data_IF_065483073371
#
_entry.id   IF_065483073371
#
_cell.length_a   1.000
_cell.length_b   1.000
_cell.length_c   1.000
_cell.angle_alpha   90.00
_cell.angle_beta   90.00
_cell.angle_gamma   90.00
#
_symmetry.space_group_name_H-M   'P 1'
#
loop_
_entity.id
_entity.type
_entity.pdbx_description
1 polymer ?
#
# COMPACT_ATOMS: atom_id res chain seq x y z
N UNK A 1 13.77 -12.44 -6.80
CA UNK A 1 14.12 -10.92 -6.59
C UNK A 1 14.73 -9.94 -7.87
N UNK A 2 13.90 -8.84 -7.90
CA UNK A 2 13.80 -7.86 -8.98
C UNK A 2 13.54 -6.19 -8.15
N UNK A 3 14.94 -5.34 -8.38
CA UNK A 3 15.26 -4.90 -7.75
C UNK A 3 14.92 -3.51 -9.24
N UNK A 4 14.08 -2.24 -8.52
CA UNK A 4 14.18 -1.55 -9.65
C UNK A 4 14.93 -0.47 -9.78
N UNK A 5 15.76 -0.45 -10.56
CA UNK A 5 16.62 0.48 -11.41
C UNK A 5 15.98 1.89 -12.23
N UNK A 6 14.98 1.98 -12.47
CA UNK A 6 14.53 3.42 -12.75
C UNK A 6 14.54 4.55 -12.11
N UNK A 7 14.82 5.66 -13.31
CA UNK A 7 15.07 6.81 -13.56
C UNK A 7 14.62 7.29 -11.89
N UNK A 8 13.27 7.00 -11.51
CA UNK A 8 12.92 7.67 -9.90
C UNK A 8 13.77 6.77 -8.85
N UNK A 9 14.03 5.45 -9.13
CA UNK A 9 14.75 5.02 -7.83
C UNK A 9 15.99 5.38 -8.06
N UNK A 10 16.64 5.34 -8.94
CA UNK A 10 17.95 5.95 -9.46
C UNK A 10 18.45 6.51 -8.47
N UNK A 11 17.54 7.74 -8.65
CA UNK A 11 18.04 9.49 -7.74
C UNK A 11 17.95 8.58 -6.55
N UNK A 12 17.14 7.94 -5.88
CA UNK A 12 16.93 7.45 -4.55
C UNK A 12 17.69 6.54 -3.81
N UNK A 13 18.94 6.30 -4.92
CA UNK A 13 19.84 5.66 -4.26
C UNK A 13 19.20 3.79 -3.76
N UNK A 14 18.56 3.45 -5.34
CA UNK A 14 18.08 2.33 -5.23
C UNK A 14 19.68 1.15 -6.37
N UNK A 15 20.54 1.35 -6.85
CA UNK A 15 21.87 0.77 -6.64
C UNK A 15 22.20 -0.05 -5.34
N UNK A 16 22.61 1.31 -4.77
CA UNK A 16 22.51 0.51 -2.78
C UNK A 16 21.95 -0.38 -2.50
N UNK A 17 21.06 -0.52 -2.87
CA UNK A 17 20.18 -1.92 -2.60
C UNK A 17 20.31 -2.41 -3.71
N UNK A 18 20.79 -2.47 -4.81
CA UNK A 18 21.13 -3.66 -5.42
C UNK A 18 22.39 -4.55 -5.17
N UNK A 19 23.32 -3.32 -4.99
CA UNK A 19 24.48 -4.12 -4.72
C UNK A 19 24.10 -4.46 -3.06
N UNK A 20 23.60 -3.96 -2.04
CA UNK A 20 23.51 -4.69 -0.74
C UNK A 20 22.83 -6.03 -1.13
N UNK A 21 22.04 -6.57 -1.70
CA UNK A 21 21.56 -7.81 -2.37
C UNK A 21 22.80 -8.14 -2.68
N UNK A 22 23.35 -7.87 -3.57
CA UNK A 22 24.83 -8.56 -4.16
C UNK A 22 25.88 -9.03 -2.90
N UNK A 23 26.31 -8.30 -2.26
CA UNK A 23 26.77 -8.72 -1.22
C UNK A 23 26.59 -9.54 0.08
N UNK A 24 24.92 -9.60 0.20
CA UNK A 24 24.29 -10.24 1.17
C UNK A 24 24.24 -11.53 0.68
N UNK A 25 23.68 -11.70 -0.95
CA UNK A 25 23.43 -13.06 -1.47
C UNK A 25 24.96 -13.58 -1.98
N UNK A 26 25.83 -13.22 -2.36
CA UNK A 26 27.12 -13.74 -2.56
C UNK A 26 27.05 -13.98 -4.46
N UNK A 27 26.03 -13.07 -4.86
CA UNK A 27 25.60 -12.90 -6.51
C UNK A 27 25.47 -11.98 -7.23
N UNK A 28 25.94 -11.71 -8.49
CA UNK A 28 25.94 -10.30 -8.85
C UNK A 28 24.23 -10.28 -9.79
N UNK A 29 23.60 -9.30 -9.91
CA UNK A 29 22.63 -8.75 -10.67
C UNK A 29 22.21 -9.75 -12.08
N UNK A 30 21.40 -10.49 -12.13
CA UNK A 30 21.18 -11.59 -13.27
C UNK A 30 22.03 -12.83 -12.79
N UNK A 31 22.56 -13.04 -11.94
CA UNK A 31 22.62 -14.64 -11.37
C UNK A 31 21.89 -14.96 -10.45
N UNK A 32 21.58 -16.42 -9.95
CA UNK A 32 20.82 -17.42 -9.09
C UNK A 32 21.60 -18.07 -8.36
N UNK A 33 21.80 -18.10 -7.27
CA UNK A 33 22.64 -18.71 -5.91
C UNK A 33 22.36 -19.64 -5.97
N UNK A 34 23.86 -20.87 -5.49
CA UNK A 34 24.15 -21.95 -5.53
C UNK A 34 23.20 -23.10 -4.95
N UNK A 35 22.71 -22.65 -4.14
CA UNK A 35 21.33 -23.30 -3.56
C UNK A 35 20.09 -22.88 -4.47
N UNK A 36 19.81 -22.70 -5.44
CA UNK A 36 18.89 -22.09 -6.28
C UNK A 36 17.64 -21.42 -5.72
N UNK A 37 17.79 -20.86 -4.27
CA UNK A 37 16.43 -20.25 -3.55
C UNK A 37 16.53 -19.42 -3.54
N UNK A 38 17.44 -18.20 -4.96
CA UNK A 38 17.60 -16.58 -4.88
C UNK A 38 18.04 -16.70 -6.80
N UNK A 39 17.22 -16.08 -7.28
CA UNK A 39 17.64 -14.97 -8.07
C UNK A 39 17.31 -13.85 -8.18
N UNK A 40 18.63 -13.13 -8.23
CA UNK A 40 19.06 -11.65 -8.36
C UNK A 40 18.46 -10.60 -9.81
N UNK A 41 17.67 -10.21 -9.92
CA UNK A 41 17.58 -9.30 -11.14
C UNK A 41 17.19 -7.64 -10.61
N UNK A 42 17.55 -7.34 -11.70
CA UNK A 42 17.25 -5.51 -12.16
C UNK A 42 16.30 -5.45 -12.92
N UNK A 43 15.26 -4.86 -12.85
CA UNK A 43 14.56 -4.09 -13.74
C UNK A 43 14.76 -2.71 -14.06
N UNK A 44 14.17 -2.39 -15.29
CA UNK A 44 14.44 -0.78 -15.66
C UNK A 44 12.99 0.18 -14.72
N UNK A 45 11.76 -0.35 -14.83
CA UNK A 45 10.93 0.33 -14.15
C UNK A 45 9.82 -0.92 -13.79
N UNK A 46 9.34 0.04 -12.55
CA UNK A 46 8.27 -0.92 -12.00
C UNK A 46 6.88 -0.25 -11.84
N UNK A 47 7.04 1.14 -12.80
CA UNK A 47 5.48 1.93 -12.77
C UNK A 47 5.54 2.52 -11.00
N UNK A 48 5.70 2.54 -9.62
CA UNK A 48 5.08 2.82 -9.08
C UNK A 48 6.36 3.76 -8.25
N UNK A 49 6.71 4.73 -8.99
CA UNK A 49 8.12 5.98 -8.99
C UNK A 49 7.64 6.39 -7.67
N UNK A 50 6.68 7.18 -7.42
CA UNK A 50 6.16 7.90 -5.75
C UNK A 50 6.77 7.22 -4.58
N UNK A 51 6.95 5.40 -4.90
CA UNK A 51 6.96 4.55 -3.61
C UNK A 51 8.51 4.17 -3.79
N UNK A 52 9.52 4.68 -4.87
CA UNK A 52 11.10 4.35 -4.82
C UNK A 52 12.05 4.53 -3.99
N UNK A 53 12.86 3.52 -3.33
CA UNK A 53 13.20 2.47 -3.75
C UNK A 53 12.23 1.05 -4.08
N UNK A 54 12.09 0.32 -4.84
CA UNK A 54 10.90 -0.51 -5.47
C UNK A 54 11.87 -2.01 -5.29
N UNK A 55 11.63 -2.55 -4.82
CA UNK A 55 12.15 -4.13 -4.63
C UNK A 55 11.01 -5.01 -4.59
N UNK A 56 11.03 -6.16 -5.60
CA UNK A 56 9.57 -7.39 -5.65
C UNK A 56 10.62 -8.80 -5.20
N UNK A 57 9.73 -8.81 -4.35
CA UNK A 57 10.51 -10.56 -3.99
C UNK A 57 9.55 -11.71 -3.91
N UNK A 58 8.98 -12.89 -5.00
CA UNK A 58 8.19 -13.79 -5.47
C UNK A 58 6.93 -13.33 -5.81
N UNK A 59 6.86 -12.05 -6.51
CA UNK A 59 5.36 -11.28 -7.15
C UNK A 59 5.27 -10.08 -5.68
N UNK A 60 5.39 -10.36 -4.35
CA UNK A 60 5.35 -9.07 -3.36
C UNK A 60 6.49 -8.07 -3.80
N UNK A 61 5.68 -6.63 -3.70
CA UNK A 61 6.71 -5.46 -3.66
C UNK A 61 6.89 -4.68 -2.13
N UNK A 62 8.15 -4.32 -2.28
CA UNK A 62 8.20 -3.67 -1.03
C UNK A 62 8.78 -2.61 -1.63
N UNK A 63 8.26 -1.40 -0.63
CA UNK A 63 8.44 0.09 -1.14
C UNK A 63 9.44 0.92 0.15
N UNK A 64 9.83 1.91 -0.32
CA UNK A 64 10.74 2.67 0.58
C UNK A 64 12.31 1.92 0.87
N UNK A 65 12.50 0.48 0.06
CA UNK A 65 13.51 0.28 0.57
C UNK A 65 14.91 0.70 0.68
N UNK A 66 15.49 0.71 1.12
CA UNK A 66 16.85 0.54 1.67
C UNK A 66 17.56 -0.11 2.12
N UNK A 67 18.97 -0.14 2.24
CA UNK A 67 20.56 -1.12 2.59
C UNK A 67 20.21 -1.69 3.82
N UNK A 68 19.61 -1.25 4.73
CA UNK A 68 19.36 -1.48 6.13
C UNK A 68 18.18 -2.48 6.07
N UNK A 69 17.28 -2.72 5.21
CA UNK A 69 15.91 -3.26 4.99
C UNK A 69 16.39 -4.82 3.88
N UNK A 70 17.33 -4.70 3.33
CA UNK A 70 17.79 -5.77 2.43
C UNK A 70 18.02 -7.27 3.32
N UNK A 71 18.78 -7.22 4.45
CA UNK A 71 18.72 -8.34 5.42
C UNK A 71 17.60 -9.24 6.12
N UNK A 72 16.65 -7.88 6.60
CA UNK A 72 15.09 -8.17 6.74
C UNK A 72 14.20 -9.19 5.58
N UNK A 73 14.52 -8.39 4.36
CA UNK A 73 13.82 -9.10 3.19
C UNK A 73 14.10 -10.76 2.62
N UNK A 74 15.40 -11.17 2.85
CA UNK A 74 16.56 -12.29 2.86
C UNK A 74 15.69 -13.27 3.39
N UNK A 75 15.59 -12.77 5.34
CA UNK A 75 15.90 -13.74 5.79
C UNK A 75 13.95 -13.82 6.10
N UNK A 76 13.29 -12.64 5.86
CA UNK A 76 11.99 -13.39 5.81
C UNK A 76 11.86 -14.21 4.81
N UNK A 77 12.44 -13.57 3.49
CA UNK A 77 12.04 -15.23 2.29
C UNK A 77 12.63 -16.47 2.80
N UNK A 78 14.04 -16.52 3.48
CA UNK A 78 14.17 -17.71 3.78
C UNK A 78 14.13 -18.70 4.97
N UNK A 79 13.29 -17.87 5.69
CA UNK A 79 12.33 -19.04 6.98
C UNK A 79 11.20 -19.73 6.49
N UNK A 80 10.69 -19.01 5.41
CA UNK A 80 9.36 -19.64 4.91
C UNK A 80 8.03 -18.99 6.01
N UNK A 81 8.30 -18.09 7.01
CA UNK A 81 7.71 -17.05 7.86
C UNK A 81 6.87 -16.23 6.86
N UNK A 82 6.59 -17.07 5.57
CA UNK A 82 5.65 -15.87 4.83
C UNK A 82 4.11 -16.24 5.89
N UNK A 83 3.71 -15.36 6.50
CA UNK A 83 2.63 -15.31 6.95
C UNK A 83 1.53 -15.52 5.81
N UNK A 84 0.38 -16.42 5.15
CA UNK A 84 -0.33 -16.84 4.32
C UNK A 84 -0.82 -15.57 4.11
N UNK A 85 -0.50 -14.73 3.25
CA UNK A 85 -0.87 -13.41 2.71
C UNK A 85 -0.78 -13.76 1.24
N UNK A 86 -2.04 -14.10 1.06
CA UNK A 86 -3.28 -13.98 0.06
C UNK A 86 -2.49 -14.42 -1.60
N UNK A 87 -2.48 -15.40 -2.02
CA UNK A 87 -2.50 -15.89 -2.94
C UNK A 87 -3.99 -15.52 -3.90
N UNK A 88 -3.46 -14.50 -4.67
CA UNK A 88 -4.77 -14.09 -5.56
C UNK A 88 -4.88 -12.39 -6.24
N UNK A 89 -3.96 -12.25 -7.29
CA UNK A 89 -3.91 -11.62 -8.38
C UNK A 89 -3.04 -10.15 -7.82
N UNK A 90 -2.28 -9.31 -9.07
CA UNK A 90 -1.06 -8.74 -9.23
C UNK A 90 -1.75 -7.24 -8.33
N UNK A 91 -0.74 -6.66 -7.55
CA UNK A 91 -0.67 -5.28 -6.95
C UNK A 91 -1.27 -4.87 -5.93
N UNK A 92 -1.32 -5.59 -4.57
CA UNK A 92 -1.03 -5.34 -3.19
C UNK A 92 0.27 -4.73 -2.83
N UNK A 93 -0.20 -3.67 -1.96
CA UNK A 93 0.94 -3.06 -1.62
C UNK A 93 0.54 -1.95 -0.42
N UNK A 94 1.17 -1.90 0.57
CA UNK A 94 0.55 -1.10 2.11
C UNK A 94 1.01 0.30 1.06
N UNK A 95 -0.44 1.17 2.00
CA UNK A 95 0.15 2.83 1.66
C UNK A 95 -0.06 3.68 3.35
N UNK A 96 0.70 4.51 3.16
CA UNK A 96 0.51 5.38 4.20
C UNK A 96 -0.05 6.78 3.99
N UNK A 97 -1.07 7.15 4.28
CA UNK A 97 -2.20 7.94 4.00
C UNK A 97 -2.27 8.94 4.94
N UNK A 98 -2.70 9.97 4.19
CA UNK A 98 -3.18 11.56 4.76
C UNK A 98 -4.17 12.59 4.49
N UNK A 99 -4.94 12.83 5.56
CA UNK A 99 -5.86 13.75 5.27
C UNK A 99 -5.50 14.96 4.20
N UNK A 100 -6.25 15.23 2.88
CA UNK A 100 -6.07 16.06 1.85
C UNK A 100 -6.14 17.69 2.30
N UNK A 101 -6.77 17.83 3.50
CA UNK A 101 -7.06 19.08 3.70
C UNK A 101 -5.99 19.92 5.13
N UNK A 102 -5.78 18.74 6.04
CA UNK A 102 -5.38 18.83 7.16
C UNK A 102 -3.72 17.99 7.07
N UNK A 103 -3.35 17.61 6.43
CA UNK A 103 -1.92 16.70 6.00
C UNK A 103 -1.94 15.55 7.09
N UNK A 104 -2.95 15.46 8.11
CA UNK A 104 -2.60 14.68 9.57
C UNK A 104 -2.30 13.38 8.73
N UNK A 105 -1.23 12.57 9.52
CA UNK A 105 -1.41 10.35 8.80
C UNK A 105 -3.29 10.21 9.21
N UNK A 106 -3.54 9.41 8.38
CA UNK A 106 -4.91 8.71 9.06
C UNK A 106 -4.56 7.57 9.63
N UNK A 107 -3.26 7.16 9.63
CA UNK A 107 -2.99 5.45 10.51
C UNK A 107 -3.26 5.40 11.72
N UNK A 108 -3.48 4.34 12.14
CA UNK A 108 -3.68 3.90 13.45
C UNK A 108 -3.03 2.79 13.69
N UNK A 109 -1.60 2.49 14.44
CA UNK A 109 -1.10 1.58 14.41
C UNK A 109 -1.36 0.92 15.44
N UNK A 110 -2.95 0.96 16.33
CA UNK A 110 -3.06 0.52 17.35
C UNK A 110 -3.94 -1.09 16.96
N UNK A 111 -4.65 -0.50 15.66
CA UNK A 111 -5.52 -1.75 15.35
C UNK A 111 -4.95 -1.86 14.28
N UNK A 112 -3.87 -3.03 13.62
CA UNK A 112 -3.37 -3.25 12.47
C UNK A 112 -5.43 -3.87 11.68
N UNK A 113 -5.39 -3.71 10.04
CA UNK A 113 -6.11 -4.65 9.93
C UNK A 113 -5.24 -5.62 8.41
N UNK A 114 -5.42 -6.57 8.39
CA UNK A 114 -4.16 -7.41 7.46
C UNK A 114 -2.36 -7.49 8.09
N UNK A 115 -2.24 -7.61 9.53
CA UNK A 115 -1.20 -7.53 9.57
C UNK A 115 -0.60 -5.72 9.80
N UNK A 116 -1.35 -4.96 9.11
CA UNK A 116 -0.90 -3.51 8.51
C UNK A 116 -1.71 -2.43 9.78
N UNK A 117 -1.17 -1.06 10.05
CA UNK A 117 -1.91 -0.56 10.50
C UNK A 117 -3.02 0.54 10.16
N UNK A 118 -4.23 0.11 10.11
CA UNK A 118 -5.35 0.50 9.67
C UNK A 118 -5.19 2.04 9.50
N UNK A 119 -6.43 2.26 8.28
CA UNK A 119 -6.37 3.86 7.95
C UNK A 119 -8.01 4.07 8.98
N UNK A 120 -7.69 4.68 10.01
CA UNK A 120 -8.61 4.96 10.71
C UNK A 120 -9.52 6.52 10.25
N UNK A 121 -10.76 6.55 10.17
CA UNK A 121 -11.74 7.69 9.35
C UNK A 121 -12.53 8.07 10.48
N UNK A 122 -13.99 8.62 10.32
CA UNK A 122 -14.87 8.81 10.63
C UNK A 122 -15.85 8.84 9.63
N UNK A 123 -17.08 7.73 9.72
CA UNK A 123 -18.23 7.76 8.76
C UNK A 123 -19.52 8.13 9.48
N UNK A 124 -20.53 8.73 8.24
CA UNK A 124 -21.43 9.11 8.82
C UNK A 124 -22.90 8.53 7.77
N UNK A 125 -23.34 7.83 7.81
CA UNK A 125 -24.87 6.98 7.22
C UNK A 125 -25.53 6.91 8.24
N UNK A 126 -27.20 6.90 7.56
CA UNK A 126 -28.03 6.34 8.43
C UNK A 126 -28.31 7.03 9.75
N UNK A 127 -28.48 8.28 9.64
CA UNK A 127 -28.57 9.58 10.62
C UNK A 127 -27.46 8.38 12.15
N UNK A 128 -26.38 7.61 11.65
CA UNK A 128 -25.51 7.62 12.46
C UNK A 128 -23.85 8.04 12.67
N UNK A 129 -23.29 8.60 13.33
CA UNK A 129 -21.76 9.07 12.92
C UNK A 129 -21.04 7.82 13.90
N UNK A 130 -19.68 7.28 13.33
CA UNK A 130 -18.79 6.67 14.23
C UNK A 130 -17.66 6.47 13.29
N UNK A 131 -16.24 5.90 14.31
CA UNK A 131 -14.96 5.32 13.25
C UNK A 131 -15.26 4.47 12.33
N UNK A 132 -14.70 4.49 11.54
CA UNK A 132 -14.34 3.49 10.23
C UNK A 132 -12.74 2.53 10.14
N UNK A 133 -12.70 1.96 9.93
CA UNK A 133 -11.13 1.48 9.87
C UNK A 133 -10.67 0.53 8.70
N UNK A 134 -10.28 1.18 7.59
CA UNK A 134 -9.81 0.33 6.67
C UNK A 134 -8.92 -0.45 6.42
N UNK A 135 -8.25 -1.48 5.97
CA UNK A 135 -6.87 -1.89 5.40
C UNK A 135 -5.85 -1.22 4.89
N UNK A 136 -4.91 -0.79 5.18
CA UNK A 136 -3.93 0.58 4.51
C UNK A 136 -3.51 -0.73 3.25
N UNK A 137 -3.47 -1.60 2.62
CA UNK A 137 -3.11 -2.71 1.62
C UNK A 137 -3.96 -2.09 0.49
N UNK A 138 -3.71 -1.23 -0.56
CA UNK A 138 -3.86 -1.57 -1.49
C UNK A 138 -4.55 -2.32 -2.47
N UNK A 139 -5.79 -2.36 -2.87
CA UNK A 139 -6.61 -3.83 -3.33
C UNK A 139 -7.02 -4.82 -1.78
N UNK A 140 -6.58 -4.37 -0.66
CA UNK A 140 -7.69 -4.74 0.09
C UNK A 140 -8.94 -3.80 0.45
N UNK A 141 -10.27 -5.18 0.94
CA UNK A 141 -11.50 -4.39 0.67
C UNK A 141 -11.61 -5.27 2.18
N UNK A 142 -10.72 -4.89 3.08
CA UNK A 142 -11.35 -5.34 4.75
C UNK A 142 -11.48 -3.88 5.40
N UNK A 143 -12.95 -4.09 6.38
CA UNK A 143 -13.33 -2.80 6.84
C UNK A 143 -13.99 -3.33 8.32
N UNK A 144 -13.71 -2.27 9.33
CA UNK A 144 -14.31 -2.52 10.34
C UNK A 144 -15.18 -1.55 10.56
N UNK A 145 -16.05 -1.38 11.21
CA UNK A 145 -16.86 0.01 11.71
C UNK A 145 -17.74 -0.30 13.46
N UNK A 146 -17.15 0.88 13.64
CA UNK A 146 -18.25 1.10 14.99
C UNK A 146 -20.06 0.60 15.51
N UNK A 147 -20.54 0.90 13.64
CA UNK A 147 -21.83 0.40 13.82
C UNK A 147 -22.01 -0.25 12.37
N UNK A 148 -22.75 -1.09 12.64
CA UNK A 148 -22.77 -2.11 11.25
C UNK A 148 -23.63 -1.35 9.65
N UNK A 149 -22.96 -1.55 8.99
CA UNK A 149 -23.21 -0.79 7.70
C UNK A 149 -23.71 -1.56 6.96
N UNK A 150 -25.49 -0.83 6.22
CA UNK A 150 -26.14 -1.78 5.37
C UNK A 150 -25.18 -1.64 3.81
N UNK A 151 -25.47 -3.45 3.11
CA UNK A 151 -24.97 -3.34 2.17
C UNK A 151 -25.77 -2.13 1.21
N UNK A 152 -24.95 -1.70 0.65
CA UNK A 152 -25.08 -0.82 -0.95
C UNK A 152 -25.23 1.09 0.10
N UNK A 153 -25.14 0.98 1.07
CA UNK A 153 -25.16 2.18 1.98
C UNK A 153 -24.15 3.24 1.61
N UNK A 154 -24.64 4.49 1.49
CA UNK A 154 -23.41 5.55 0.65
C UNK A 154 -22.71 6.28 2.04
N UNK A 155 -21.87 5.90 2.62
CA UNK A 155 -21.09 6.67 3.65
C UNK A 155 -20.72 7.97 3.52
N UNK A 156 -20.64 8.73 4.05
CA UNK A 156 -19.88 10.09 4.38
C UNK A 156 -18.54 10.02 5.24
N UNK A 157 -17.52 10.48 4.38
CA UNK A 157 -16.09 9.90 5.06
C UNK A 157 -15.67 11.14 5.53
N UNK A 158 -15.07 11.45 6.68
CA UNK A 158 -14.37 12.65 7.17
C UNK A 158 -12.71 12.41 7.55
N UNK A 159 -12.42 13.42 7.99
CA UNK A 159 -11.08 13.38 8.76
C UNK A 159 -11.33 13.83 10.15
N UNK A 160 -10.72 12.46 11.05
CA UNK A 160 -10.72 12.56 12.76
C UNK A 160 -10.49 13.85 12.67
N UNK A 161 -9.27 14.27 12.51
CA UNK A 161 -8.69 15.44 12.89
C UNK A 161 -8.94 16.99 13.39
N UNK A 162 -9.56 17.24 11.56
CA UNK A 162 -9.77 18.30 11.26
C UNK A 162 -11.56 18.59 10.51
N UNK A 163 -12.27 17.28 10.90
CA UNK A 163 -13.73 16.84 10.71
C UNK A 163 -13.88 16.95 9.29
N UNK A 164 -12.95 17.53 8.44
CA UNK A 164 -13.77 17.92 7.03
C UNK A 164 -13.76 16.92 6.42
N UNK A 165 -14.95 16.67 5.41
CA UNK A 165 -15.12 15.87 4.24
C UNK A 165 -13.97 15.14 3.78
N UNK A 166 -13.69 13.86 3.33
CA UNK A 166 -12.67 13.70 2.43
C UNK A 166 -13.53 13.23 1.29
N UNK A 167 -13.58 14.24 0.24
CA UNK A 167 -13.84 14.40 -1.31
C UNK A 167 -13.59 14.17 -2.34
N UNK A 168 -13.47 12.52 -3.09
CA UNK A 168 -13.29 12.40 -4.07
C UNK A 168 -13.39 13.35 -5.59
N UNK A 169 -12.16 13.33 -6.47
CA UNK A 169 -12.75 14.24 -7.72
C UNK A 169 -13.48 13.18 -8.72
N UNK A 170 -13.44 12.09 -8.74
CA UNK A 170 -14.80 11.51 -9.21
C UNK A 170 -15.27 10.21 -8.85
N UNK A 171 -16.15 10.07 -9.16
CA UNK A 171 -17.04 8.87 -8.91
C UNK A 171 -16.70 7.29 -9.33
N UNK A 172 -16.85 6.47 -8.14
CA UNK A 172 -16.49 5.07 -8.55
C UNK A 172 -16.53 4.50 -10.08
N UNK A 173 -16.11 4.39 -10.65
CA UNK A 173 -16.20 3.71 -11.79
C UNK A 173 -17.26 2.41 -12.05
N UNK A 174 -17.22 1.48 -10.94
CA UNK A 174 -18.17 0.25 -10.91
C UNK A 174 -19.51 0.62 -10.17
N UNK A 175 -19.92 1.62 -9.65
CA UNK A 175 -21.37 1.83 -9.08
C UNK A 175 -21.32 3.15 -8.86
N UNK A 176 -20.79 4.12 -9.37
CA UNK A 176 -20.82 5.45 -9.46
C UNK A 176 -20.88 6.68 -8.48
N UNK A 177 -20.90 5.26 -7.20
CA UNK A 177 -21.29 6.49 -5.76
C UNK A 177 -19.96 7.77 -5.63
N UNK A 178 -19.89 8.22 -5.05
CA UNK A 178 -19.04 9.31 -4.88
C UNK A 178 -17.19 8.52 -4.29
N UNK A 179 -16.62 8.87 -4.36
CA UNK A 179 -15.47 8.36 -3.76
C UNK A 179 -14.89 9.42 -2.38
N UNK A 180 -14.51 8.91 -1.77
CA UNK A 180 -13.21 9.56 -0.55
C UNK A 180 -11.88 9.73 -1.17
N UNK A 181 -11.43 10.71 -0.94
CA UNK A 181 -9.81 11.22 -1.39
C UNK A 181 -8.95 11.46 -0.29
N UNK A 182 -7.31 10.46 0.05
CA UNK A 182 -6.30 10.73 0.68
C UNK A 182 -5.36 10.72 0.21
N UNK A 183 -4.26 11.66 0.75
CA UNK A 183 -2.76 12.15 0.40
C UNK A 183 -1.88 10.67 0.57
N UNK A 184 -1.66 9.98 -0.41
CA UNK A 184 -0.08 9.33 0.08
C UNK A 184 1.22 9.94 0.24
N UNK A 185 1.63 9.26 1.32
CA UNK A 185 2.45 9.53 2.13
C UNK A 185 4.03 9.05 0.80
N UNK A 186 4.37 10.19 0.10
CA UNK A 186 5.17 9.66 -1.67
C UNK A 186 4.86 10.00 -2.18
N UNK A 187 3.50 10.20 -2.98
CA UNK A 187 2.91 11.10 -3.85
C UNK A 187 1.87 10.52 -4.25
N UNK A 188 0.98 11.24 -5.33
CA UNK A 188 -0.28 10.44 -5.23
C UNK A 188 -1.41 10.56 -4.44
N UNK A 189 -2.61 10.47 -4.65
CA UNK A 189 -3.72 10.12 -3.95
C UNK A 189 -4.69 8.97 -4.08
N UNK A 190 -4.59 8.31 -3.21
CA UNK A 190 -6.15 7.22 -3.35
C UNK A 190 -7.50 7.34 -2.62
N UNK A 191 -8.10 7.18 -3.97
CA UNK A 191 -9.63 7.36 -4.08
C UNK A 191 -10.44 5.88 -3.58
N UNK A 192 -10.89 6.03 -2.42
CA UNK A 192 -11.92 4.64 -2.33
C UNK A 192 -13.54 4.89 -2.60
N UNK A 193 -13.89 4.33 -2.82
CA UNK A 193 -15.68 4.12 -2.95
C UNK A 193 -16.42 4.16 -1.67
N UNK A 194 -17.02 5.39 -1.08
CA UNK A 194 -17.98 5.40 -0.43
C UNK A 194 -19.50 4.80 0.32
N UNK A 195 -18.93 3.47 -1.04
CA UNK A 195 -20.80 2.58 -0.76
C UNK A 195 -20.13 1.26 -0.27
N UNK A 196 -20.95 1.25 0.68
CA UNK A 196 -20.36 -0.05 1.72
C UNK A 196 -20.99 -1.84 0.65
N UNK A 197 -19.84 -2.34 0.53
CA UNK A 197 -19.97 -3.74 -0.43
C UNK A 197 -19.11 -3.34 -1.79
N UNK A 198 -19.07 -2.36 -2.40
CA UNK A 198 -18.29 -2.02 -3.42
C UNK A 198 -16.69 -1.52 -3.48
N UNK A 199 -15.75 -2.39 -4.16
CA UNK A 199 -14.67 -2.95 -4.41
C UNK A 199 -13.70 -1.98 -5.16
N UNK A 200 -14.57 -1.10 -5.65
CA UNK A 200 -13.79 0.34 -5.74
C UNK A 200 -12.80 1.16 -5.94
N UNK A 201 -11.83 0.99 -6.01
CA UNK A 201 -10.87 2.01 -5.74
C UNK A 201 -9.98 2.72 -6.98
N UNK A 202 -9.23 3.50 -6.64
CA UNK A 202 -8.47 4.41 -7.79
C UNK A 202 -7.02 5.06 -6.73
N UNK A 203 -6.36 4.31 -7.95
CA UNK A 203 -4.86 4.87 -7.39
C UNK A 203 -4.41 6.23 -8.66
N UNK A 204 -4.13 7.00 -8.44
CA UNK A 204 -3.86 8.55 -8.85
C UNK A 204 -2.56 8.75 -8.71
N UNK A 205 -1.08 8.79 -9.11
CA UNK A 205 0.16 8.59 -8.49
C UNK A 205 0.67 10.00 -9.27
N UNK A 206 -0.08 10.67 -10.13
CA UNK A 206 0.47 11.80 -10.76
C UNK A 206 1.09 11.98 -11.91
#
# INVERSE_FOLDING_TARGET
VSVCLGTACHVRAAPGVAREFEDQLGICAGETTEDREFTLETVNCLGACALGPIVVVDGRYYSNVGPAKVQAIIEETKTGTLSEDIAGDERVFPVEVACSRCNHGLMDVTHPIDDYPSIRITASFDDKHGWLRLSSLYGSHHVESEHPIRPNTIAQLFCPHCHTKLVGAMNCPECVAPMASMIIRGGGVVQICTRHGCNGHLLDVG
#
